data_IF_040275724012
#
_entry.id   IF_040275724012
#
_cell.length_a   1.000
_cell.length_b   1.000
_cell.length_c   1.000
_cell.angle_alpha   90.00
_cell.angle_beta   90.00
_cell.angle_gamma   90.00
#
_symmetry.space_group_name_H-M   'P 1'
#
loop_
_entity.id
_entity.type
_entity.pdbx_description
1 polymer ?
#
# COMPACT_ATOMS: atom_id res chain seq x y z
N UNK A 1 44.24 -5.76 48.96
CA UNK A 1 44.22 -4.90 48.18
C UNK A 1 45.28 -5.93 47.07
N UNK A 2 44.61 -5.61 45.78
CA UNK A 2 43.48 -5.39 44.74
C UNK A 2 43.06 -5.93 43.65
N UNK A 3 42.75 -7.28 44.14
CA UNK A 3 42.22 -8.47 42.84
C UNK A 3 40.99 -7.81 42.32
N UNK A 4 40.78 -6.79 42.22
CA UNK A 4 39.70 -5.92 41.81
C UNK A 4 40.28 -5.20 40.41
N UNK A 5 41.15 -4.97 40.23
CA UNK A 5 42.01 -4.00 38.97
C UNK A 5 42.03 -4.85 37.91
N UNK A 6 42.44 -6.24 37.69
CA UNK A 6 42.17 -6.85 36.70
C UNK A 6 40.76 -7.73 36.01
N UNK A 7 39.61 -7.44 36.48
CA UNK A 7 38.43 -7.68 36.29
C UNK A 7 37.42 -5.99 35.59
N UNK A 8 38.32 -5.47 35.41
CA UNK A 8 37.94 -3.90 35.06
C UNK A 8 38.45 -3.68 33.01
N UNK A 9 39.52 -4.14 33.47
CA UNK A 9 40.50 -4.00 32.22
C UNK A 9 40.05 -4.91 31.25
N UNK A 10 38.67 -5.89 31.16
CA UNK A 10 37.97 -6.62 30.10
C UNK A 10 37.01 -6.28 29.75
N UNK A 11 36.16 -5.67 28.82
CA UNK A 11 35.03 -5.33 27.80
C UNK A 11 34.25 -4.24 28.70
N UNK A 12 35.10 -2.92 28.64
CA UNK A 12 35.19 -2.20 28.06
C UNK A 12 35.46 -1.22 26.64
N UNK A 13 35.63 -1.64 25.49
CA UNK A 13 35.78 -1.37 24.31
C UNK A 13 34.44 -1.03 23.55
N UNK A 14 33.93 -0.04 23.85
CA UNK A 14 32.68 1.33 23.13
C UNK A 14 33.12 0.95 21.67
N UNK A 15 31.80 0.42 20.67
CA UNK A 15 32.17 0.57 19.17
C UNK A 15 32.07 1.87 19.13
N UNK A 16 33.55 2.34 17.94
CA UNK A 16 33.49 3.14 17.64
C UNK A 16 34.82 3.05 15.83
N UNK A 17 34.24 3.22 14.59
CA UNK A 17 35.04 3.60 13.63
C UNK A 17 35.70 2.62 13.23
N UNK A 18 34.58 1.93 11.79
CA UNK A 18 35.24 1.55 10.73
C UNK A 18 34.50 2.32 10.04
N UNK A 19 34.57 3.75 9.14
CA UNK A 19 33.96 3.94 8.28
C UNK A 19 35.03 3.76 7.09
N UNK A 20 34.43 2.95 5.72
CA UNK A 20 34.73 2.57 4.67
C UNK A 20 33.56 2.55 3.68
N UNK A 21 33.01 3.42 3.07
CA UNK A 21 33.45 3.79 1.86
C UNK A 21 33.36 2.71 0.41
N UNK A 22 31.77 2.29 0.07
CA UNK A 22 31.41 1.58 -1.49
C UNK A 22 30.82 2.70 -1.74
N UNK A 23 30.78 4.20 -2.02
CA UNK A 23 30.07 4.92 -2.79
C UNK A 23 31.03 4.80 -4.21
N UNK A 24 30.79 3.99 -5.54
CA UNK A 24 30.48 5.06 -6.60
C UNK A 24 29.54 4.41 -7.66
N UNK A 25 28.66 4.04 -8.55
CA UNK A 25 28.14 3.64 -9.47
C UNK A 25 27.20 2.83 -9.76
N UNK A 26 25.65 2.58 -9.54
CA UNK A 26 25.24 2.93 -11.46
C UNK A 26 24.14 3.74 -11.03
N UNK A 27 23.90 5.36 -11.47
CA UNK A 27 23.15 6.08 -11.48
C UNK A 27 22.50 4.94 -12.76
N UNK A 28 21.33 4.59 -12.61
CA UNK A 28 20.36 3.92 -13.83
C UNK A 28 19.22 4.78 -13.85
N UNK A 29 19.58 6.20 -14.72
CA UNK A 29 18.28 6.93 -14.77
C UNK A 29 17.17 6.00 -15.49
N UNK A 30 16.32 5.76 -14.45
CA UNK A 30 15.31 5.26 -15.01
C UNK A 30 14.38 6.11 -15.51
N UNK A 31 14.56 7.24 -16.34
CA UNK A 31 13.90 7.57 -17.03
C UNK A 31 12.81 6.80 -17.73
N UNK A 32 11.49 6.48 -16.70
CA UNK A 32 10.17 6.32 -17.28
C UNK A 32 9.62 7.66 -17.13
N UNK A 33 9.27 8.01 -17.88
CA UNK A 33 8.72 9.20 -18.31
C UNK A 33 7.28 9.08 -16.84
N UNK A 34 7.18 9.52 -16.07
CA UNK A 34 6.33 9.77 -15.43
C UNK A 34 5.27 10.86 -15.84
N UNK A 35 4.62 10.95 -17.02
CA UNK A 35 3.48 11.44 -17.20
C UNK A 35 2.83 11.18 -15.73
N UNK A 36 2.97 12.44 -14.78
CA UNK A 36 1.89 13.01 -14.35
C UNK A 36 0.71 13.37 -14.83
N UNK A 37 0.20 12.59 -15.60
CA UNK A 37 -1.27 12.57 -15.98
C UNK A 37 -1.90 11.41 -15.11
N UNK A 38 -2.30 12.17 -14.15
CA UNK A 38 -3.83 11.93 -13.32
C UNK A 38 -4.53 11.47 -14.55
N UNK A 39 -4.36 10.41 -14.65
CA UNK A 39 -5.26 9.76 -15.91
C UNK A 39 -6.48 9.00 -15.01
N UNK A 40 -7.64 10.19 -15.13
CA UNK A 40 -8.82 9.61 -14.79
C UNK A 40 -9.29 8.64 -15.53
N UNK A 41 -9.08 6.90 -14.47
CA UNK A 41 -9.78 5.99 -15.46
C UNK A 41 -11.34 5.78 -15.10
N UNK A 42 -11.71 4.77 -16.28
CA UNK A 42 -13.10 4.51 -16.09
C UNK A 42 -13.19 3.42 -15.24
N UNK A 43 -12.10 2.80 -14.67
CA UNK A 43 -12.26 1.69 -13.76
C UNK A 43 -11.09 1.69 -13.01
N UNK A 44 -10.95 0.75 -11.73
CA UNK A 44 -9.76 0.67 -10.88
C UNK A 44 -8.87 -0.25 -11.50
N UNK A 45 -7.73 -0.24 -11.18
CA UNK A 45 -6.80 -1.18 -11.81
C UNK A 45 -5.56 -1.84 -10.73
N UNK A 46 -5.54 -2.68 -9.87
CA UNK A 46 -5.19 -3.08 -8.74
C UNK A 46 -3.81 -3.63 -9.10
N UNK A 47 -2.55 -3.20 -8.54
CA UNK A 47 -1.46 -3.96 -8.96
C UNK A 47 -1.07 -5.74 -8.53
N UNK A 48 -1.05 -6.44 -9.64
CA UNK A 48 -1.06 -7.78 -9.14
C UNK A 48 -0.42 -8.15 -7.83
N UNK A 49 0.15 -7.67 -7.19
CA UNK A 49 0.98 -7.66 -5.78
C UNK A 49 -0.67 -7.83 -4.79
N UNK A 50 -1.52 -7.03 -5.19
CA UNK A 50 -2.65 -6.95 -4.28
C UNK A 50 -3.62 -7.65 -4.58
N UNK A 51 -3.66 -8.24 -6.30
CA UNK A 51 -4.90 -8.89 -6.38
C UNK A 51 -4.87 -10.37 -5.73
N UNK A 52 -6.14 -10.51 -5.30
CA UNK A 52 -7.07 -11.51 -4.56
C UNK A 52 -7.30 -10.94 -3.20
N UNK A 53 -8.37 -12.28 -2.30
CA UNK A 53 -9.20 -11.93 -1.45
C UNK A 53 -8.16 -11.61 -0.08
N UNK A 54 -8.99 -10.32 0.70
CA UNK A 54 -7.86 -10.09 2.08
C UNK A 54 -9.11 -9.96 3.05
N UNK A 55 -9.11 -10.71 4.25
CA UNK A 55 -9.74 -10.28 5.70
C UNK A 55 -8.94 -9.14 6.16
N UNK A 56 -9.73 -8.29 6.81
CA UNK A 56 -9.11 -7.54 7.80
C UNK A 56 -9.45 -8.15 9.11
N UNK A 57 -8.72 -7.82 10.16
CA UNK A 57 -8.91 -8.16 11.66
C UNK A 57 -10.31 -8.01 11.98
N UNK A 58 -11.18 -6.85 11.64
CA UNK A 58 -12.50 -6.70 11.72
C UNK A 58 -13.09 -7.56 10.85
N UNK A 59 -13.18 -8.50 10.26
CA UNK A 59 -13.51 -9.78 9.51
C UNK A 59 -14.29 -9.11 8.40
N UNK A 60 -14.17 -7.65 7.81
CA UNK A 60 -14.29 -7.61 6.42
C UNK A 60 -13.42 -8.22 5.26
N UNK A 61 -13.93 -8.52 4.52
CA UNK A 61 -13.55 -9.33 2.98
C UNK A 61 -12.96 -8.36 1.95
N UNK A 62 -12.55 -7.71 1.83
CA UNK A 62 -11.34 -7.08 0.27
C UNK A 62 -11.06 -8.03 -0.95
N UNK A 63 -11.92 -7.71 -2.17
CA UNK A 63 -11.31 -8.62 -2.68
C UNK A 63 -10.68 -7.67 -3.93
N UNK A 64 -9.66 -7.68 -4.69
CA UNK A 64 -9.18 -6.72 -5.88
C UNK A 64 -9.17 -7.87 -6.80
N UNK A 65 -9.42 -7.52 -8.03
CA UNK A 65 -9.25 -7.76 -9.49
C UNK A 65 -9.23 -7.27 -10.61
N UNK A 66 -8.56 -7.08 -11.54
CA UNK A 66 -7.96 -6.24 -12.56
C UNK A 66 -9.02 -4.70 -13.28
N UNK A 67 -10.03 -4.96 -12.30
CA UNK A 67 -11.03 -3.75 -12.59
C UNK A 67 -11.84 -3.78 -12.12
N UNK A 68 -12.06 -4.23 -10.55
CA UNK A 68 -12.87 -4.25 -9.55
C UNK A 68 -11.99 -3.99 -7.90
N UNK A 69 -12.78 -3.52 -7.24
CA UNK A 69 -12.26 -3.72 -5.74
C UNK A 69 -13.99 -4.38 -5.29
N UNK A 70 -13.88 -5.30 -4.49
CA UNK A 70 -15.17 -5.41 -3.76
C UNK A 70 -14.99 -5.60 -1.92
N UNK A 71 -16.20 -4.92 -1.43
CA UNK A 71 -16.08 -5.11 -0.15
C UNK A 71 -17.38 -5.68 0.39
N UNK A 72 -17.14 -6.68 1.08
CA UNK A 72 -18.04 -7.70 1.69
C UNK A 72 -17.78 -7.60 3.15
N UNK A 73 -19.06 -7.04 3.92
CA UNK A 73 -18.92 -7.16 5.51
C UNK A 73 -20.13 -7.19 5.98
N UNK A 74 -20.71 -8.11 6.90
CA UNK A 74 -21.77 -8.64 7.02
C UNK A 74 -23.17 -8.56 6.01
N UNK A 75 -22.75 -9.74 5.07
CA UNK A 75 -24.01 -10.11 4.17
C UNK A 75 -23.65 -9.34 3.19
N UNK A 76 -23.37 -7.50 3.03
CA UNK A 76 -23.53 -6.90 2.32
C UNK A 76 -22.20 -6.93 1.81
N UNK A 77 -22.26 -6.98 0.10
CA UNK A 77 -21.63 -6.76 -1.20
C UNK A 77 -21.58 -5.42 -1.93
N UNK A 78 -20.52 -5.12 -1.90
CA UNK A 78 -20.26 -3.89 -2.49
C UNK A 78 -19.00 -4.01 -3.74
N UNK A 79 -19.59 -3.79 -5.33
CA UNK A 79 -18.59 -3.74 -6.35
C UNK A 79 -18.22 -2.74 -6.54
N UNK A 80 -17.07 -2.24 -6.70
CA UNK A 80 -17.29 -0.47 -7.07
C UNK A 80 -17.15 -0.37 -8.67
N UNK A 81 -16.93 -1.54 -9.37
CA UNK A 81 -17.12 -1.38 -10.98
C UNK A 81 -18.47 -1.32 -11.19
N UNK A 82 -19.37 -2.02 -10.35
CA UNK A 82 -20.59 -2.00 -10.29
C UNK A 82 -21.42 -0.52 -10.20
N UNK A 83 -20.63 0.17 -9.28
CA UNK A 83 -20.78 1.54 -8.73
C UNK A 83 -20.82 2.43 -10.25
N UNK A 84 -19.35 2.61 -10.05
CA UNK A 84 -19.12 3.03 -11.91
C UNK A 84 -20.18 3.26 -12.83
N UNK A 85 -20.37 1.61 -13.41
CA UNK A 85 -21.64 0.88 -14.34
C UNK A 85 -22.95 1.75 -14.09
N UNK A 86 -22.75 1.77 -12.53
CA UNK A 86 -24.42 2.83 -12.04
C UNK A 86 -24.25 4.45 -12.35
N UNK A 87 -22.97 4.91 -12.02
CA UNK A 87 -23.10 6.55 -12.01
C UNK A 87 -22.59 6.85 -13.25
N UNK A 88 -21.93 5.96 -14.63
CA UNK A 88 -21.86 6.21 -16.41
C UNK A 88 -23.47 6.19 -16.71
N UNK A 89 -23.99 5.53 -16.64
CA UNK A 89 -25.41 4.89 -17.22
C UNK A 89 -26.29 6.74 -16.42
N UNK A 90 -26.10 6.27 -15.31
CA UNK A 90 -26.91 8.39 -14.63
C UNK A 90 -26.21 9.06 -15.05
N UNK A 91 -25.16 9.42 -16.02
CA UNK A 91 -24.90 10.84 -16.29
C UNK A 91 -23.68 10.99 -15.07
N UNK A 92 -23.97 10.62 -14.57
CA UNK A 92 -23.12 11.33 -12.69
C UNK A 92 -21.31 11.42 -13.32
N UNK A 93 -21.19 12.98 -12.93
CA UNK A 93 -19.62 12.96 -12.90
C UNK A 93 -18.49 11.98 -11.80
N UNK A 94 -17.93 11.35 -12.06
CA UNK A 94 -16.71 10.50 -11.03
C UNK A 94 -15.55 10.74 -11.77
N UNK A 95 -14.38 10.46 -11.00
CA UNK A 95 -13.28 10.25 -11.30
C UNK A 95 -12.73 8.93 -10.43
N UNK A 96 -11.49 8.64 -10.63
CA UNK A 96 -10.82 7.83 -10.58
C UNK A 96 -9.54 8.22 -10.83
N UNK A 97 -8.24 8.18 -9.65
CA UNK A 97 -6.85 8.40 -9.47
C UNK A 97 -6.22 7.19 -9.21
N UNK A 98 -5.23 7.05 -9.52
CA UNK A 98 -4.70 5.77 -8.64
C UNK A 98 -3.10 5.77 -8.74
N UNK A 99 -2.23 5.72 -7.71
CA UNK A 99 -1.29 5.77 -7.61
C UNK A 99 0.05 4.40 -7.13
N UNK A 100 0.27 3.69 -8.05
CA UNK A 100 1.18 2.79 -7.79
C UNK A 100 2.56 2.40 -8.06
N UNK A 101 2.33 1.65 -6.61
CA UNK A 101 4.49 1.27 -6.67
C UNK A 101 4.43 -0.77 -6.38
N UNK A 102 5.75 -0.89 -6.27
CA UNK A 102 6.06 -2.47 -5.80
C UNK A 102 5.38 -2.54 -4.67
N UNK A 103 5.07 -1.95 -3.84
CA UNK A 103 4.82 -1.52 -2.08
C UNK A 103 3.60 -0.80 -1.71
N UNK A 104 3.05 -0.13 -2.19
CA UNK A 104 1.65 0.43 -2.18
C UNK A 104 0.61 0.76 -3.19
N UNK A 105 -0.46 0.75 -2.88
CA UNK A 105 -1.64 0.82 -3.92
C UNK A 105 -2.54 1.76 -3.03
N UNK A 106 -2.96 3.45 -4.20
CA UNK A 106 -3.45 4.39 -3.35
C UNK A 106 -4.62 4.20 -4.72
N UNK A 107 -6.07 4.14 -4.42
CA UNK A 107 -6.78 4.62 -5.20
C UNK A 107 -7.80 5.92 -4.70
N UNK A 108 -8.61 6.87 -5.35
CA UNK A 108 -8.51 7.95 -5.11
C UNK A 108 -10.26 7.66 -6.28
N UNK A 109 -11.53 7.53 -5.34
CA UNK A 109 -12.59 7.63 -6.44
C UNK A 109 -13.75 8.70 -5.70
N UNK A 110 -13.90 9.21 -6.71
CA UNK A 110 -14.37 10.71 -6.23
C UNK A 110 -15.56 10.57 -7.23
N UNK A 111 -16.69 11.13 -6.09
CA UNK A 111 -18.13 10.93 -6.43
C UNK A 111 -18.71 12.52 -6.78
N UNK A 112 -19.04 13.45 -7.06
CA UNK A 112 -19.67 15.14 -6.44
C UNK A 112 -18.54 15.29 -5.78
N UNK A 113 -18.97 15.61 -4.81
CA UNK A 113 -18.13 15.91 -3.34
C UNK A 113 -17.46 15.25 -2.13
N UNK A 114 -17.89 13.99 -2.63
CA UNK A 114 -17.38 13.02 -2.03
C UNK A 114 -16.05 12.02 -2.65
N UNK A 115 -14.98 11.93 -1.55
CA UNK A 115 -13.56 11.09 -2.07
C UNK A 115 -13.99 9.60 -1.11
N UNK A 116 -13.70 8.80 -1.74
CA UNK A 116 -13.28 7.53 -0.92
C UNK A 116 -11.86 7.11 -1.46
N UNK A 117 -11.28 6.48 -0.27
CA UNK A 117 -9.65 6.44 -0.15
C UNK A 117 -9.64 5.17 0.07
N UNK A 118 -8.82 4.47 -1.20
CA UNK A 118 -8.42 3.17 -0.89
C UNK A 118 -6.57 3.31 -0.42
N UNK A 119 -6.06 2.87 0.71
CA UNK A 119 -4.84 3.13 0.81
C UNK A 119 -4.06 2.01 1.63
N UNK A 120 -3.64 1.07 0.22
CA UNK A 120 -2.72 -0.13 1.00
C UNK A 120 -1.29 -0.13 0.67
N UNK A 121 -0.72 -0.70 2.19
CA UNK A 121 0.57 -0.73 1.70
C UNK A 121 1.20 -2.20 1.97
N UNK A 122 2.08 -2.98 1.02
CA UNK A 122 2.51 -4.08 1.07
C UNK A 122 3.10 -4.65 2.38
N UNK A 123 2.96 -5.88 3.47
CA UNK A 123 4.02 -5.70 4.17
C UNK A 123 4.76 -7.43 3.76
N UNK A 124 3.94 -8.11 2.94
CA UNK A 124 4.72 -9.63 2.55
C UNK A 124 3.96 -9.85 1.37
N UNK A 125 3.71 -11.54 1.04
CA UNK A 125 2.73 -11.90 -0.40
C UNK A 125 1.53 -12.25 0.38
N UNK A 126 1.21 -12.30 1.41
CA UNK A 126 0.07 -12.90 2.46
C UNK A 126 -0.35 -11.69 3.48
N UNK A 127 0.34 -10.56 3.94
CA UNK A 127 -0.06 -9.74 4.44
C UNK A 127 0.00 -7.77 3.73
N UNK A 128 -1.26 -7.37 4.39
CA UNK A 128 -1.19 -6.17 3.64
C UNK A 128 -1.70 -5.10 4.98
N UNK A 129 -1.47 -3.77 5.05
CA UNK A 129 -1.68 -2.83 5.67
C UNK A 129 -2.74 -1.55 5.34
N UNK A 130 -3.14 -0.92 5.94
CA UNK A 130 -4.14 0.22 5.37
C UNK A 130 -3.81 1.76 6.67
N UNK A 131 -3.78 2.83 6.40
CA UNK A 131 -3.26 3.70 7.88
C UNK A 131 -4.54 4.30 7.71
N UNK A 132 -5.38 4.77 6.62
CA UNK A 132 -7.07 5.64 6.09
C UNK A 132 -7.97 5.33 6.61
N UNK A 133 -8.76 5.66 5.43
CA UNK A 133 -10.17 5.47 5.71
C UNK A 133 -10.53 3.62 6.41
N UNK A 134 -9.88 2.86 6.13
CA UNK A 134 -10.04 1.38 5.82
C UNK A 134 -9.16 0.70 6.60
N UNK A 135 -8.59 1.91 8.18
CA UNK A 135 -7.20 1.31 8.67
C UNK A 135 -7.18 -0.15 10.01
N UNK A 136 -6.18 -0.92 9.18
CA UNK A 136 -5.79 -2.28 9.96
C UNK A 136 -4.88 -3.05 8.97
N UNK A 137 -4.87 -4.47 9.46
CA UNK A 137 -4.20 -5.10 8.84
C UNK A 137 -5.22 -6.55 8.37
N UNK A 138 -4.88 -6.89 7.33
CA UNK A 138 -5.19 -7.36 6.37
C UNK A 138 -4.46 -8.89 6.77
N UNK A 139 -4.92 -10.41 5.81
CA UNK A 139 -4.03 -11.25 5.70
C UNK A 139 -5.12 -12.03 4.59
N UNK A 140 -4.22 -12.67 3.61
CA UNK A 140 -5.06 -13.25 1.99
C UNK A 140 -5.91 -14.43 2.72
N UNK A 141 -6.43 -14.42 2.39
CA UNK A 141 -8.21 -15.56 2.36
C UNK A 141 -8.03 -16.67 1.42
#
# INVERSE_FOLDING_TARGET
MDNIKLYIHLNQKTMKKLILLFSLLVILTACSTSDNEENSKDNFNPPDWIIGSWRSDNGTMYTFRNDDIICTSEGNRVSYKDKVAFLKSGKSTYSITETKTNDSYIAEFKVSNKTTIFSFSKISATKITSNEHLSGNYKKH
#
